data_IF_286839961344
#
_entry.id   IF_286839961344
#
_cell.length_a   1.000
_cell.length_b   1.000
_cell.length_c   1.000
_cell.angle_alpha   90.00
_cell.angle_beta   90.00
_cell.angle_gamma   90.00
#
_symmetry.space_group_name_H-M   'P 1'
#
loop_
_entity.id
_entity.type
_entity.pdbx_description
1 polymer ?
#
# COMPACT_ATOMS: atom_id res chain seq x y z
N UNK A 1 30.81 1.56 -15.40
CA UNK A 1 29.48 0.40 -16.00
C UNK A 1 29.32 -0.12 -14.81
N UNK A 2 28.30 0.24 -14.33
CA UNK A 2 26.48 0.92 -14.36
C UNK A 2 25.98 0.79 -13.20
N UNK A 3 25.40 1.87 -13.01
CA UNK A 3 24.91 2.69 -11.79
C UNK A 3 23.73 3.81 -12.04
N UNK A 4 23.15 3.01 -12.80
CA UNK A 4 21.58 4.25 -13.21
C UNK A 4 20.56 2.86 -13.71
N UNK A 5 20.48 1.93 -12.83
CA UNK A 5 18.83 1.31 -13.01
C UNK A 5 17.71 1.23 -11.53
N UNK A 6 18.33 1.85 -10.74
CA UNK A 6 17.61 1.71 -9.37
C UNK A 6 16.07 3.62 -9.73
N UNK A 7 16.85 4.15 -10.00
CA UNK A 7 16.18 5.67 -10.30
C UNK A 7 14.78 5.72 -11.50
N UNK A 8 14.84 4.98 -12.45
CA UNK A 8 14.21 4.64 -13.54
C UNK A 8 12.80 4.11 -12.99
N UNK A 9 13.05 3.07 -11.89
CA UNK A 9 11.81 2.79 -11.25
C UNK A 9 10.89 3.06 -10.47
N UNK A 10 11.78 4.17 -9.78
CA UNK A 10 11.28 4.98 -8.56
C UNK A 10 9.92 6.11 -9.45
N UNK A 11 10.35 6.57 -11.13
CA UNK A 11 10.00 7.47 -11.52
C UNK A 11 8.37 7.02 -12.30
N UNK A 12 8.83 5.58 -12.86
CA UNK A 12 7.56 4.50 -13.73
C UNK A 12 6.20 4.72 -12.52
N UNK A 13 7.06 4.35 -11.34
CA UNK A 13 5.92 3.61 -9.98
C UNK A 13 5.30 4.68 -9.84
N UNK A 14 5.45 6.12 -10.35
CA UNK A 14 4.91 7.93 -10.11
C UNK A 14 3.40 7.72 -10.90
N UNK A 15 3.61 7.39 -12.26
CA UNK A 15 2.63 7.01 -12.89
C UNK A 15 1.18 6.26 -13.13
N UNK A 16 1.66 5.09 -12.13
CA UNK A 16 0.69 4.06 -11.96
C UNK A 16 -0.38 4.47 -10.72
N UNK A 17 -1.62 4.73 -11.94
CA UNK A 17 -3.11 4.54 -10.62
C UNK A 17 -2.87 3.70 -9.52
N UNK A 18 -2.93 4.47 -8.23
CA UNK A 18 -3.03 3.40 -6.61
C UNK A 18 -4.73 2.82 -7.03
N UNK A 19 -4.40 1.47 -6.87
CA UNK A 19 -5.96 0.54 -6.53
C UNK A 19 -5.55 0.09 -5.17
N UNK A 20 -6.66 -0.27 -4.63
CA UNK A 20 -6.62 -0.62 -3.28
C UNK A 20 -6.61 -2.20 -3.31
N UNK A 21 -5.89 -3.03 -2.82
CA UNK A 21 -5.86 -4.55 -3.25
C UNK A 21 -7.14 -5.03 -2.88
N UNK A 22 -7.95 -4.82 -1.25
CA UNK A 22 -8.83 -5.11 -0.66
C UNK A 22 -9.84 -4.84 -1.22
N UNK A 23 -10.15 -3.35 -1.69
CA UNK A 23 -11.86 -2.82 -2.22
C UNK A 23 -11.82 -2.33 -3.47
N UNK A 24 -10.45 -2.14 -4.28
CA UNK A 24 -10.84 -1.75 -5.49
C UNK A 24 -10.46 -0.34 -5.55
N UNK A 25 -10.63 0.34 -4.31
CA UNK A 25 -10.61 1.74 -4.47
C UNK A 25 -9.29 2.53 -5.35
N UNK A 26 -9.86 3.35 -6.23
CA UNK A 26 -8.66 4.47 -7.10
C UNK A 26 -9.41 6.02 -5.91
N UNK A 27 -7.93 6.48 -5.28
CA UNK A 27 -7.81 7.32 -5.22
C UNK A 27 -8.47 8.61 -6.42
N UNK A 28 -8.78 9.79 -6.25
CA UNK A 28 -9.02 11.12 -7.61
C UNK A 28 -8.05 11.62 -7.79
N UNK A 29 -7.45 11.86 -9.04
CA UNK A 29 -6.38 12.38 -9.60
C UNK A 29 -5.50 13.28 -8.60
N UNK A 30 -6.04 13.97 -8.15
CA UNK A 30 -5.51 15.12 -7.44
C UNK A 30 -4.98 14.88 -6.29
N UNK A 31 -5.71 13.53 -5.35
CA UNK A 31 -5.31 12.59 -3.96
C UNK A 31 -4.04 11.73 -4.51
N UNK A 32 -3.62 11.55 -5.76
CA UNK A 32 -2.75 10.19 -5.67
C UNK A 32 -1.89 10.20 -4.37
N UNK A 33 -1.40 11.84 -4.80
CA UNK A 33 0.35 12.10 -4.08
C UNK A 33 -0.14 11.79 -2.66
N UNK A 34 -1.17 12.11 -1.91
CA UNK A 34 -1.30 12.17 -0.72
C UNK A 34 -1.86 10.72 -0.61
N UNK A 35 -2.69 9.83 -0.68
CA UNK A 35 -3.18 8.56 -1.09
C UNK A 35 -1.46 7.91 -1.04
N UNK A 36 -0.51 8.15 -2.06
CA UNK A 36 1.03 7.26 -1.81
C UNK A 36 1.39 7.07 -0.33
N UNK A 37 1.07 8.42 0.37
CA UNK A 37 2.03 8.44 2.01
C UNK A 37 1.28 8.55 2.75
N UNK A 38 -0.19 8.05 2.62
CA UNK A 38 -1.06 7.55 3.77
C UNK A 38 -2.01 5.97 3.33
N UNK A 39 -1.67 5.63 2.88
CA UNK A 39 -2.09 3.97 2.07
C UNK A 39 -0.73 2.94 2.43
N UNK A 40 -1.00 1.70 3.22
CA UNK A 40 -0.16 1.07 3.58
C UNK A 40 0.45 0.45 1.84
N UNK A 41 1.76 -0.02 2.13
CA UNK A 41 2.48 -0.61 1.00
C UNK A 41 2.61 -1.61 1.41
N UNK A 42 2.07 -2.93 0.83
CA UNK A 42 2.42 -4.42 1.00
C UNK A 42 3.21 -5.09 -0.47
N UNK A 43 3.99 -5.80 0.03
CA UNK A 43 4.28 -7.21 -0.70
C UNK A 43 3.60 -8.44 -1.04
N UNK A 44 2.66 -8.93 -2.06
CA UNK A 44 1.98 -9.90 -2.05
C UNK A 44 2.43 -10.68 -3.34
N UNK A 45 2.58 -12.03 -3.18
CA UNK A 45 3.11 -12.99 -4.40
C UNK A 45 4.34 -12.36 -5.20
N UNK A 46 4.99 -11.34 -4.29
CA UNK A 46 6.19 -10.69 -4.90
C UNK A 46 6.14 -9.54 -5.60
N UNK A 47 4.55 -8.86 -5.69
CA UNK A 47 4.27 -7.64 -6.28
C UNK A 47 4.16 -6.39 -5.47
N UNK A 48 3.84 -5.27 -6.00
CA UNK A 48 3.81 -4.32 -4.80
C UNK A 48 2.15 -4.17 -4.74
N UNK A 49 1.87 -4.15 -3.65
CA UNK A 49 0.62 -4.09 -3.12
C UNK A 49 0.09 -2.82 -2.05
N UNK A 50 -1.11 -2.42 -2.69
CA UNK A 50 -1.35 -1.00 -1.76
C UNK A 50 -2.71 -1.21 -0.83
N UNK A 51 -3.22 -1.18 0.12
CA UNK A 51 -4.05 -1.01 0.85
C UNK A 51 -4.85 0.62 1.42
N UNK A 52 -6.15 1.03 1.00
CA UNK A 52 -6.47 2.21 1.59
C UNK A 52 -6.01 2.01 3.09
N UNK A 53 -6.63 3.44 3.80
CA UNK A 53 -6.77 3.33 4.50
C UNK A 53 -8.09 2.94 5.72
N UNK A 54 -8.84 2.79 5.01
CA UNK A 54 -10.51 2.13 5.71
C UNK A 54 -9.68 0.96 6.12
N UNK A 55 -9.13 0.10 4.39
CA UNK A 55 -9.18 -1.19 4.72
C UNK A 55 -8.22 -1.83 5.31
N UNK A 56 -6.98 -0.83 6.43
CA UNK A 56 -6.21 -1.21 6.39
C UNK A 56 -6.52 -1.16 7.98
N UNK A 57 -7.50 -0.40 8.33
CA UNK A 57 -8.31 0.00 10.17
C UNK A 57 -9.31 -1.35 10.12
N UNK A 58 -9.93 -1.85 9.01
CA UNK A 58 -10.81 -2.65 9.29
C UNK A 58 -9.47 -4.12 9.45
N UNK A 59 -8.78 -4.31 8.60
CA UNK A 59 -7.77 -5.60 8.90
C UNK A 59 -6.73 -5.67 10.40
N UNK A 60 -6.85 -4.21 10.69
CA UNK A 60 -6.02 -4.28 11.89
C UNK A 60 -7.09 -4.51 13.22
N UNK A 61 -7.93 -4.17 12.99
CA UNK A 61 -9.40 -4.67 14.06
C UNK A 61 -9.44 -5.97 13.98
N UNK A 62 -9.47 -7.22 12.81
CA UNK A 62 -9.07 -8.31 12.57
C UNK A 62 -8.08 -9.48 13.47
N UNK A 63 -7.24 -8.20 13.55
CA UNK A 63 -5.78 -8.96 14.33
C UNK A 63 -5.82 -9.25 15.71
N UNK A 64 -6.14 -7.89 16.22
CA UNK A 64 -6.27 -7.69 17.53
C UNK A 64 -7.34 -8.36 18.47
N UNK A 65 -8.31 -8.83 18.09
CA UNK A 65 -9.35 -9.55 18.46
C UNK A 65 -8.87 -11.14 18.50
N UNK A 66 -7.96 -11.30 17.76
CA UNK A 66 -7.65 -12.60 17.74
C UNK A 66 -5.69 -13.09 18.27
N UNK A 67 -5.77 -12.15 18.95
CA UNK A 67 -4.33 -11.92 19.26
C UNK A 67 -4.60 -13.11 21.26
N UNK A 68 -4.01 -13.90 21.58
CA UNK A 68 -4.19 -14.24 22.96
C UNK A 68 -4.01 -13.07 23.92
N UNK A 69 -4.72 -12.82 24.86
CA UNK A 69 -3.87 -11.49 25.77
C UNK A 69 -2.98 -11.84 26.92
N UNK A 70 -2.43 -13.34 26.78
CA UNK A 70 -0.92 -13.59 27.30
C UNK A 70 0.28 -12.87 26.48
N UNK A 71 -0.27 -12.14 25.08
CA UNK A 71 0.93 -11.77 24.37
C UNK A 71 0.79 -10.21 24.04
N UNK A 72 0.23 -9.41 25.37
CA UNK A 72 0.63 -8.08 25.85
C UNK A 72 1.52 -8.24 26.75
#
# INVERSE_FOLDING_TARGET
MNTSTDAATDAAARDETLVCSGCGTTPPPEDQTAARRTWSRGTDAGRTTWTCERCSRENLRSIESKLDPVWW
#
